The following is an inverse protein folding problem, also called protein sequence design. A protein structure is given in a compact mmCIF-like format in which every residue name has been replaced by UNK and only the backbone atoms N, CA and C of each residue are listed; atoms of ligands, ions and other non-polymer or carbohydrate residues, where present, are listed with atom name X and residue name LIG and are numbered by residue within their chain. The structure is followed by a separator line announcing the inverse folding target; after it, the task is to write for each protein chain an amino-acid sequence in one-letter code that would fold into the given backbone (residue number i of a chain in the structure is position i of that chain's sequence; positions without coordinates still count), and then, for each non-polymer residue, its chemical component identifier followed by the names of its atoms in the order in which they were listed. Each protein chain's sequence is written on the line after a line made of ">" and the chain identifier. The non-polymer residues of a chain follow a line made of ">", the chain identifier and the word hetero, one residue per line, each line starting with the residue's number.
data_IF_523905095575
#
_entry.id   IF_523905095575
#
_cell.length_a   1.000
_cell.length_b   1.000
_cell.length_c   1.000
_cell.angle_alpha   90.00
_cell.angle_beta   90.00
_cell.angle_gamma   90.00
#
_symmetry.space_group_name_H-M   'P 1'
#
loop_
_entity.id
_entity.type
_entity.pdbx_description
1 polymer ?
#
# COMPACT_ATOMS: atom_id res chain seq x y z
N UNK A 1 12.56 5.51 3.44
CA UNK A 1 12.47 5.18 4.89
C UNK A 1 11.88 3.66 5.26
N UNK A 2 12.40 3.55 6.68
CA UNK A 2 11.86 1.69 7.14
C UNK A 2 10.48 1.79 7.95
N UNK A 3 9.93 3.13 7.86
CA UNK A 3 8.20 2.58 7.55
C UNK A 3 7.65 3.58 6.99
N UNK A 4 6.55 2.47 6.18
CA UNK A 4 5.68 3.44 5.67
C UNK A 4 4.33 3.12 6.21
N UNK A 5 3.38 3.84 5.14
CA UNK A 5 1.96 3.59 6.31
C UNK A 5 1.96 2.51 7.10
N UNK A 6 1.60 1.26 5.84
CA UNK A 6 0.87 -0.05 6.37
C UNK A 6 1.48 -0.57 7.67
N UNK A 7 3.01 0.07 8.08
CA UNK A 7 3.90 -0.57 8.65
C UNK A 7 3.72 0.62 9.92
N UNK A 8 3.09 1.75 9.76
CA UNK A 8 2.71 2.26 10.99
C UNK A 8 1.27 2.29 11.49
N UNK A 9 0.34 2.07 10.30
CA UNK A 9 -0.75 1.13 11.61
C UNK A 9 -0.58 0.08 12.13
N UNK A 10 -0.26 -0.91 11.71
CA UNK A 10 0.34 -2.07 12.53
C UNK A 10 1.19 -2.05 13.79
N UNK A 11 2.09 -0.93 13.91
CA UNK A 11 2.41 -0.81 15.03
C UNK A 11 1.41 0.09 15.98
N UNK A 12 0.79 0.96 15.58
CA UNK A 12 -0.25 1.86 16.28
C UNK A 12 -1.26 0.52 16.72
N UNK A 13 -1.66 -0.82 16.05
CA UNK A 13 -2.51 -1.64 16.74
C UNK A 13 -2.00 -3.01 17.60
N UNK A 14 -0.22 -3.05 17.38
CA UNK A 14 0.29 -3.80 18.45
C UNK A 14 0.24 -3.25 19.26
N UNK A 15 0.44 -2.02 19.87
CA UNK A 15 0.26 -1.15 21.10
C UNK A 15 -0.44 -0.83 21.88
N UNK A 16 -0.81 -1.26 23.26
CA UNK A 16 -2.50 -1.22 24.00
C UNK A 16 -2.56 0.36 23.88
N UNK A 17 -1.76 1.05 24.10
CA UNK A 17 -2.24 2.89 23.84
C UNK A 17 -2.54 3.30 22.89
N UNK A 18 -2.34 2.78 21.94
CA UNK A 18 -2.70 3.51 20.72
C UNK A 18 -3.92 2.42 19.81
N UNK A 19 -3.55 1.10 20.48
CA UNK A 19 -4.75 0.06 19.43
C UNK A 19 -6.14 0.56 19.19
N UNK A 20 -6.60 1.15 19.88
CA UNK A 20 -8.31 1.60 19.42
C UNK A 20 -8.09 3.35 19.22
N UNK A 21 -6.99 3.87 18.79
CA UNK A 21 -7.02 5.52 17.63
C UNK A 21 -8.00 4.88 16.75
N UNK A 22 -8.48 5.80 16.13
CA UNK A 22 -8.96 5.62 15.03
C UNK A 22 -8.21 6.12 13.88
N UNK A 23 -7.98 5.18 12.93
CA UNK A 23 -6.87 5.87 11.96
C UNK A 23 -7.72 5.57 10.62
N UNK A 24 -7.49 7.00 9.93
CA UNK A 24 -7.89 7.06 7.90
C UNK A 24 -6.31 7.09 7.39
N UNK A 25 -6.73 5.83 6.74
CA UNK A 25 -5.88 5.65 5.82
C UNK A 25 -5.85 6.62 4.33
N UNK A 26 -4.65 7.38 3.70
CA UNK A 26 -5.09 8.34 2.89
C UNK A 26 -4.14 7.60 1.76
N UNK A 27 -4.45 7.68 0.58
CA UNK A 27 -3.11 7.49 -0.58
C UNK A 27 -3.52 8.02 -1.61
N UNK A 28 -2.45 7.96 -2.44
CA UNK A 28 -2.20 8.68 -3.89
C UNK A 28 -3.14 7.78 -4.84
N UNK A 29 -3.32 8.40 -6.28
CA UNK A 29 -4.30 7.95 -7.31
C UNK A 29 -4.39 5.93 -7.56
N UNK A 30 -3.05 5.82 -7.57
CA UNK A 30 -2.96 4.69 -8.06
C UNK A 30 -2.95 3.57 -7.16
N UNK A 31 -4.33 2.94 -6.57
CA UNK A 31 -4.27 2.36 -5.25
C UNK A 31 -5.13 0.75 -5.99
N UNK A 32 -4.64 -0.46 -6.00
CA UNK A 32 -5.67 -1.30 -6.19
C UNK A 32 -6.35 -2.37 -5.38
N UNK A 33 -7.38 -2.56 -5.03
CA UNK A 33 -8.36 -3.33 -4.21
C UNK A 33 -8.04 -3.86 -3.23
N UNK A 34 -6.91 -4.55 -3.51
CA UNK A 34 -5.54 -5.46 -2.83
C UNK A 34 -5.18 -4.22 -1.62
N UNK A 35 -4.61 -3.23 -2.15
CA UNK A 35 -4.03 -2.10 -1.30
C UNK A 35 -4.96 -2.04 -0.18
N UNK A 36 -6.47 -1.95 -0.33
CA UNK A 36 -7.78 -1.23 0.18
C UNK A 36 -7.85 -2.52 1.36
N UNK A 37 -8.18 -3.37 0.67
CA UNK A 37 -8.10 -4.75 1.97
C UNK A 37 -6.74 -5.21 2.41
N UNK A 38 -5.75 -4.77 2.28
CA UNK A 38 -4.66 -4.96 3.16
C UNK A 38 -4.57 -3.67 4.49
N UNK A 39 -4.65 -2.54 3.56
CA UNK A 39 -5.29 -1.38 4.98
C UNK A 39 -6.05 -1.91 5.81
N UNK A 40 -7.24 -2.19 5.33
CA UNK A 40 -8.37 -2.44 6.35
C UNK A 40 -8.03 -3.47 7.22
N UNK A 41 -7.24 -4.81 6.94
CA UNK A 41 -6.48 -5.68 7.54
C UNK A 41 -5.99 -5.86 8.24
N UNK A 42 -4.95 -4.61 8.79
CA UNK A 42 -4.27 -4.17 9.15
C UNK A 42 -4.77 -3.39 10.35
N UNK A 43 -5.72 -2.87 10.33
CA UNK A 43 -6.25 -2.22 10.96
C UNK A 43 -6.86 -0.58 10.60
N UNK A 44 -6.68 -0.35 9.71
CA UNK A 44 -7.35 1.22 9.49
C UNK A 44 -8.54 1.02 9.67
N UNK A 45 -9.39 2.21 10.25
CA UNK A 45 -10.42 2.32 10.42
C UNK A 45 -11.12 2.60 9.21
N UNK A 46 -10.71 3.63 8.31
CA UNK A 46 -11.03 4.02 7.07
C UNK A 46 -10.10 4.12 5.97
N UNK A 47 -10.48 4.03 4.58
CA UNK A 47 -9.51 4.21 4.09
C UNK A 47 -9.88 4.91 2.46
N UNK A 48 -9.30 6.71 2.51
CA UNK A 48 -9.47 7.53 1.62
C UNK A 48 -8.22 7.69 0.28
N UNK A 49 -9.10 7.74 -0.90
CA UNK A 49 -8.35 8.18 -2.06
C UNK A 49 -8.46 9.40 -2.64
N UNK A 50 -7.09 9.81 -2.89
CA UNK A 50 -6.75 11.10 -3.51
C UNK A 50 -7.08 11.30 -5.02
N UNK A 51 -7.79 12.13 -5.42
CA UNK A 51 -7.95 13.49 -5.14
C UNK A 51 -9.36 14.01 -3.30
N UNK A 52 -9.06 14.49 -2.39
CA UNK A 52 -9.66 13.98 -1.58
C UNK A 52 -10.77 15.30 -1.53
N UNK A 53 -12.09 15.00 -1.47
CA UNK A 53 -13.26 15.71 -1.18
C UNK A 53 -13.46 16.34 0.30
N UNK A 54 -13.13 17.64 0.48
CA UNK A 54 -13.25 18.00 1.68
C UNK A 54 -14.92 17.88 2.42
N UNK A 55 -15.53 17.84 1.97
CA UNK A 55 -16.92 17.87 2.67
C UNK A 55 -16.90 16.36 3.47
N UNK A 56 -16.37 15.42 2.19
CA UNK A 56 -16.42 13.80 2.63
C UNK A 56 -15.45 13.48 3.76
N UNK A 57 -14.76 14.52 3.50
CA UNK A 57 -13.08 13.87 4.82
C UNK A 57 -13.93 14.40 5.79
N UNK A 58 -14.35 15.69 5.92
CA UNK A 58 -14.72 16.51 7.23
C UNK A 58 -15.73 15.16 8.23
N UNK A 59 -17.12 14.86 7.01
CA UNK A 59 -18.28 14.16 7.58
C UNK A 59 -17.44 13.08 8.08
N UNK A 60 -16.12 12.42 7.32
CA UNK A 60 -15.62 10.94 7.86
C UNK A 60 -15.25 11.24 9.10
N UNK A 61 -14.44 11.85 9.82
CA UNK A 61 -13.66 12.29 10.75
C UNK A 61 -14.87 12.29 11.59
N UNK A 62 -15.85 13.63 11.38
CA UNK A 62 -16.85 13.44 12.82
C UNK A 62 -17.47 12.39 12.96
N UNK A 63 -18.06 11.60 11.82
CA UNK A 63 -18.26 10.16 12.30
C UNK A 63 -17.76 9.37 13.08
N UNK A 64 -15.98 9.60 12.86
CA UNK A 64 -14.91 8.43 13.36
C UNK A 64 -14.66 9.04 14.99
N UNK A 65 -14.99 10.13 15.19
CA UNK A 65 -14.81 11.39 16.40
C UNK A 65 -16.57 11.12 17.26
N UNK A 66 -17.43 10.91 16.59
CA UNK A 66 -18.50 10.66 17.19
C UNK A 66 -18.82 8.92 18.10
N UNK A 67 -18.07 8.07 17.06
CA UNK A 67 -18.12 6.72 17.41
C UNK A 67 -17.39 6.17 18.63
N UNK A 68 -16.30 7.00 18.84
CA UNK A 68 -15.62 6.78 19.63
C UNK A 68 -14.73 5.64 19.79
N UNK A 69 -14.00 5.12 20.40
CA UNK A 69 -12.98 3.71 20.49
C UNK A 69 -13.43 2.63 19.57
N UNK A 70 -13.76 2.58 17.96
CA UNK A 70 -13.92 1.14 17.95
C UNK A 70 -13.13 0.51 18.43
N UNK A 71 -13.11 -0.84 19.06
CA UNK A 71 -12.67 -1.71 19.20
C UNK A 71 -11.77 -2.31 17.60
N UNK A 72 -10.77 -2.12 17.44
CA UNK A 72 -10.16 -2.83 16.25
C UNK A 72 -10.04 -4.32 16.71
N UNK A 73 -10.10 -5.32 15.77
CA UNK A 73 -10.01 -6.67 15.49
C UNK A 73 -8.50 -6.63 16.41
N UNK A 74 -8.52 -7.94 16.66
CA UNK A 74 -7.08 -8.43 17.56
C UNK A 74 -6.16 -7.94 16.44
N UNK A 75 -5.03 -7.40 16.36
CA UNK A 75 -3.85 -6.88 15.79
C UNK A 75 -3.14 -8.31 15.13
N UNK A 76 -3.26 -8.45 13.60
CA UNK A 76 -1.92 -9.07 12.78
C UNK A 76 -0.67 -9.27 13.80
N UNK A 77 -1.02 -10.31 13.69
CA UNK A 77 0.79 -11.21 14.59
C UNK A 77 1.74 -10.13 13.34
N UNK A 78 2.89 -10.52 13.73
CA UNK A 78 4.29 -9.93 12.67
C UNK A 78 4.32 -10.81 11.42
N UNK A 79 4.37 -12.14 11.62
CA UNK A 79 4.54 -13.06 10.56
C UNK A 79 3.23 -12.37 9.69
N UNK A 80 2.04 -12.34 10.17
CA UNK A 80 0.80 -12.65 9.09
C UNK A 80 0.87 -10.92 8.16
N UNK A 81 1.43 -10.03 9.01
CA UNK A 81 1.47 -8.68 8.83
C UNK A 81 2.01 -8.77 7.60
N UNK A 82 4.15 -9.02 7.73
CA UNK A 82 4.71 -9.35 6.90
C UNK A 82 4.13 -10.20 5.16
N UNK A 83 3.79 -11.16 5.60
CA UNK A 83 3.03 -12.44 4.68
C UNK A 83 2.12 -11.64 3.45
N UNK A 84 1.19 -10.96 4.46
CA UNK A 84 0.09 -10.04 3.61
C UNK A 84 0.72 -8.84 2.97
N UNK A 85 1.54 -8.50 3.54
CA UNK A 85 2.80 -7.01 2.49
C UNK A 85 3.31 -7.62 1.85
N UNK A 86 3.91 -8.78 1.71
CA UNK A 86 4.75 -9.81 0.78
C UNK A 86 3.94 -10.05 -0.65
N UNK A 87 2.79 -10.51 -0.44
CA UNK A 87 1.97 -10.93 -1.48
C UNK A 87 1.60 -9.40 -2.34
N UNK A 88 1.12 -8.30 -1.16
CA UNK A 88 0.22 -7.57 -1.84
C UNK A 88 1.83 -6.67 -2.88
N UNK A 89 3.01 -6.70 -2.77
CA UNK A 89 3.76 -5.97 -3.20
C UNK A 89 4.52 -7.33 -4.42
N UNK A 90 4.26 -8.49 -4.38
CA UNK A 90 4.30 -9.46 -5.42
C UNK A 90 3.11 -8.89 -6.43
N UNK A 91 2.46 -8.44 -5.85
CA UNK A 91 1.24 -8.21 -6.78
C UNK A 91 1.32 -7.00 -7.51
N UNK A 92 1.48 -5.72 -6.76
CA UNK A 92 2.21 -5.17 -7.49
C UNK A 92 3.63 -4.66 -8.34
N UNK A 93 4.52 -5.67 -8.05
CA UNK A 93 5.45 -6.08 -9.24
C UNK A 93 5.43 -6.21 -10.35
N UNK A 94 4.03 -7.70 -10.39
CA UNK A 94 3.35 -7.99 -11.73
C UNK A 94 2.94 -7.16 -12.29
N UNK A 95 1.70 -6.54 -11.67
CA UNK A 95 0.95 -5.43 -12.68
C UNK A 95 2.14 -4.71 -13.29
N UNK A 96 3.30 -4.12 -12.35
CA UNK A 96 4.33 -2.70 -13.15
C UNK A 96 5.15 -3.73 -13.91
N UNK A 97 5.55 -4.95 -14.22
CA UNK A 97 6.06 -5.69 -15.12
C UNK A 97 5.41 -5.57 -16.75
N UNK A 98 3.63 -6.06 -16.35
CA UNK A 98 2.89 -6.16 -17.54
C UNK A 98 2.67 -4.91 -17.91
N UNK A 99 2.56 -3.59 -17.30
CA UNK A 99 2.68 -2.10 -17.77
C UNK A 99 3.86 -1.80 -18.75
N UNK A 100 5.35 -2.00 -18.08
CA UNK A 100 6.52 -2.31 -18.42
C UNK A 100 6.13 -3.12 -20.72
N UNK A 101 6.05 -4.07 -20.23
CA UNK A 101 6.34 -5.24 -21.37
C UNK A 101 5.15 -4.45 -22.37
N UNK A 102 4.08 -4.05 -21.91
CA UNK A 102 2.91 -3.39 -22.62
C UNK A 102 3.14 -1.63 -23.16
N UNK A 103 4.07 -1.44 -22.81
CA UNK A 103 4.69 -0.05 -23.00
C UNK A 103 5.50 0.20 -23.93
N UNK A 104 7.02 -0.83 -23.94
CA UNK A 104 7.88 -1.32 -24.49
C UNK A 104 7.17 -1.78 -26.13
N UNK A 105 6.07 -2.64 -26.22
CA UNK A 105 5.49 -2.66 -27.32
C UNK A 105 4.89 -1.33 -28.07
N UNK A 106 4.48 -0.58 -27.43
CA UNK A 106 3.93 0.76 -28.44
C UNK A 106 4.96 1.69 -28.71
N UNK A 107 6.52 1.60 -28.16
CA UNK A 107 7.42 2.44 -28.87
C UNK A 107 7.49 2.14 -30.22
N UNK A 108 7.90 3.13 -31.05
CA UNK A 108 8.17 3.21 -32.30
C UNK A 108 6.46 2.92 -33.51
N UNK A 109 5.69 2.72 -32.46
CA UNK A 109 4.42 2.61 -33.14
C UNK A 109 3.42 4.17 -32.96
N UNK A 110 3.59 5.49 -32.53
CA UNK A 110 3.17 6.23 -32.45
C UNK A 110 3.96 7.46 -33.01
N UNK A 111 3.92 8.96 -33.05
CA UNK A 111 4.78 10.08 -32.95
C UNK A 111 5.75 10.50 -32.14
N UNK A 112 6.80 11.26 -32.78
CA UNK A 112 8.11 11.03 -31.93
C UNK A 112 7.56 12.07 -30.54
N UNK A 113 6.77 12.84 -30.43
CA UNK A 113 6.58 13.47 -29.08
C UNK A 113 5.63 12.14 -28.08
N UNK A 114 4.99 11.44 -28.66
CA UNK A 114 4.13 10.45 -27.87
C UNK A 114 4.90 8.98 -26.98
N UNK A 115 6.24 8.51 -28.18
CA UNK A 115 7.20 8.56 -27.94
C UNK A 115 8.04 8.58 -26.74
N UNK A 116 8.38 10.12 -27.02
CA UNK A 116 9.04 10.81 -26.05
C UNK A 116 7.92 10.66 -24.26
N UNK A 117 6.93 10.96 -24.29
CA UNK A 117 6.34 10.66 -23.34
C UNK A 117 6.32 9.41 -22.91
N UNK A 118 6.72 7.92 -23.28
CA UNK A 118 6.08 6.98 -23.09
C UNK A 118 7.47 6.45 -22.81
N UNK A 119 8.85 7.00 -23.06
CA UNK A 119 9.85 6.72 -22.51
C UNK A 119 10.03 7.60 -21.23
N UNK A 120 9.39 8.57 -20.93
CA UNK A 120 9.59 9.16 -19.71
C UNK A 120 8.83 8.27 -18.37
N UNK A 121 7.39 7.78 -18.91
CA UNK A 121 6.84 6.63 -18.19
C UNK A 121 7.62 5.67 -17.86
N UNK A 122 8.26 4.72 -19.03
CA UNK A 122 9.09 3.84 -18.54
C UNK A 122 9.89 3.65 -18.15
N UNK A 123 11.07 4.91 -18.15
CA UNK A 123 12.03 5.33 -16.95
C UNK A 123 11.33 5.42 -15.35
N UNK A 124 10.06 5.50 -15.60
CA UNK A 124 9.13 5.68 -14.12
C UNK A 124 9.22 4.09 -13.57
N UNK A 125 8.34 3.50 -14.34
CA UNK A 125 8.18 2.18 -14.09
C UNK A 125 9.26 1.34 -13.89
N UNK A 126 10.43 1.59 -14.49
CA UNK A 126 11.48 0.82 -14.14
C UNK A 126 11.75 1.36 -12.76
N UNK A 127 12.24 2.13 -12.44
CA UNK A 127 12.34 2.94 -11.12
C UNK A 127 11.59 1.81 -10.19
N UNK A 128 10.08 2.28 -10.49
CA UNK A 128 9.47 1.92 -9.26
C UNK A 128 9.01 -0.07 -9.12
N UNK A 129 9.75 -0.53 -10.28
CA UNK A 129 10.02 -1.85 -10.41
C UNK A 129 10.93 -2.34 -9.32
N UNK A 130 12.31 -1.59 -9.40
CA UNK A 130 13.49 -1.77 -9.04
C UNK A 130 13.46 -1.65 -7.47
N UNK A 131 12.51 -0.45 -7.08
CA UNK A 131 12.41 -0.23 -5.74
C UNK A 131 11.19 -1.35 -4.62
N UNK A 132 10.00 -2.06 -5.57
CA UNK A 132 9.53 -3.20 -5.59
C UNK A 132 10.22 -4.38 -4.81
N UNK A 133 11.26 -4.19 -6.12
CA UNK A 133 12.27 -5.36 -5.79
C UNK A 133 12.95 -5.85 -4.71
N UNK A 134 13.92 -4.33 -4.08
CA UNK A 134 14.37 -4.34 -3.02
C UNK A 134 13.37 -4.35 -1.31
N UNK A 135 12.39 -3.97 -2.08
CA UNK A 135 11.37 -4.36 -0.70
C UNK A 135 11.12 -5.69 -0.72
N UNK A 136 10.70 -5.86 -1.56
CA UNK A 136 10.43 -8.08 -1.42
C UNK A 136 11.57 -8.54 -0.71
N UNK A 137 12.75 -8.12 -1.50
CA UNK A 137 14.03 -8.73 -0.75
C UNK A 137 14.00 -8.58 0.50
N UNK A 138 13.98 -7.56 1.58
CA UNK A 138 13.60 -6.95 2.74
C UNK A 138 12.60 -7.40 3.19
N UNK A 139 11.63 -7.57 3.09
CA UNK A 139 10.21 -8.50 3.79
C UNK A 139 10.40 -10.31 3.48
N UNK A 140 11.12 -10.45 2.72
CA UNK A 140 11.43 -11.96 2.19
C UNK A 140 12.79 -12.74 3.36
N UNK A 141 13.73 -11.54 3.79
CA UNK A 141 14.47 -11.69 4.58
C UNK A 141 13.82 -11.49 5.91
N UNK A 142 13.15 -11.11 6.41
CA UNK A 142 12.09 -10.35 7.54
C UNK A 142 11.34 -11.64 8.10
N UNK A 143 10.64 -11.94 7.22
CA UNK A 143 10.13 -13.57 6.89
C UNK A 143 10.64 -14.49 7.32
N UNK A 144 11.81 -15.09 6.97
CA UNK A 144 12.70 -15.86 7.46
C UNK A 144 13.38 -16.09 8.50
N UNK A 145 13.34 -14.88 9.55
CA UNK A 145 13.34 -14.66 10.44
C UNK A 145 12.45 -14.59 11.92
N UNK A 146 11.24 -14.23 11.11
CA UNK A 146 9.96 -14.50 12.07
C UNK A 146 9.57 -16.48 12.53
N UNK A 147 9.66 -16.69 13.07
CA UNK A 147 8.56 -17.79 13.48
C UNK A 147 7.26 -18.23 12.94
N UNK A 148 6.89 -18.90 12.40
CA UNK A 148 5.20 -18.95 11.72
C UNK A 148 4.24 -19.34 13.09
N UNK A 149 3.50 -18.78 13.43
CA UNK A 149 2.74 -18.74 14.46
C UNK A 149 2.18 -20.44 14.10
N UNK A 150 2.31 -21.24 15.20
CA UNK A 150 1.27 -22.53 14.92
C UNK A 150 -0.10 -22.76 14.88
#
# INVERSE_FOLDING_TARGET
>A
PELDGFGLVHRLRINPDTRNVPVVFITATYVTPEDKEFALNIGATRFIQKPVDLETFLVTIAELLKMGTSTPGEPLNEFDFYDGYRKRLESKLDQKVKQIAREERLLGTHSEAEDQDLHVSLRHAFREREELKVLLEQINKRLQNIARPE
#
